data_IF_299455454882
#
_entry.id   IF_299455454882
#
_cell.length_a   1.000
_cell.length_b   1.000
_cell.length_c   1.000
_cell.angle_alpha   90.00
_cell.angle_beta   90.00
_cell.angle_gamma   90.00
#
_symmetry.space_group_name_H-M   'P 1'
#
loop_
_entity.id
_entity.type
_entity.pdbx_description
1 polymer ?
#
# COMPACT_ATOMS: atom_id res chain seq x y z
N UNK A 1 31.22 -9.33 19.03
CA UNK A 1 32.64 -9.69 17.71
C UNK A 1 31.75 -8.90 16.92
N UNK A 2 32.38 -8.18 16.01
CA UNK A 2 31.71 -7.15 15.03
C UNK A 2 31.40 -8.02 13.86
N UNK A 3 30.09 -7.98 12.91
CA UNK A 3 29.86 -8.80 12.38
C UNK A 3 29.24 -7.21 11.02
N UNK A 4 29.51 -7.50 9.43
CA UNK A 4 29.21 -6.41 8.64
C UNK A 4 28.34 -7.53 7.89
N UNK A 5 27.33 -6.95 7.73
CA UNK A 5 25.96 -7.55 6.40
C UNK A 5 26.24 -6.48 5.17
N UNK A 6 25.77 -7.41 4.30
CA UNK A 6 25.72 -6.03 2.92
C UNK A 6 24.23 -6.19 3.12
N UNK A 7 23.93 -4.82 3.11
CA UNK A 7 22.92 -3.57 3.25
C UNK A 7 22.22 -3.33 1.99
N UNK A 8 20.96 -3.67 1.63
CA UNK A 8 19.96 -2.73 0.30
C UNK A 8 20.43 -1.43 0.30
N UNK A 9 20.98 -0.85 -0.73
CA UNK A 9 20.70 0.74 -1.58
C UNK A 9 20.33 1.23 -0.58
N UNK A 10 18.81 1.09 -0.18
CA UNK A 10 17.98 1.80 0.65
C UNK A 10 18.30 2.22 1.97
N UNK A 11 18.86 1.04 2.73
CA UNK A 11 19.25 1.03 4.12
C UNK A 11 20.71 1.86 4.37
N UNK A 12 21.46 1.82 2.82
CA UNK A 12 22.64 2.61 2.94
C UNK A 12 22.34 4.27 3.19
N UNK A 13 21.35 4.69 2.46
CA UNK A 13 20.69 5.61 1.80
C UNK A 13 20.40 6.54 3.39
N UNK A 14 19.91 5.62 3.84
CA UNK A 14 19.13 6.11 5.43
C UNK A 14 20.57 6.37 6.54
N UNK A 15 21.90 5.97 6.25
CA UNK A 15 22.58 6.10 7.13
C UNK A 15 22.54 4.89 7.90
N UNK A 16 22.22 3.89 7.71
CA UNK A 16 22.08 2.58 8.56
C UNK A 16 24.08 2.18 8.22
N UNK A 17 24.44 1.94 9.03
CA UNK A 17 25.58 1.40 9.83
C UNK A 17 25.74 -0.45 9.33
N UNK A 18 26.45 -0.60 8.42
CA UNK A 18 26.38 -2.52 8.15
C UNK A 18 27.11 -3.27 8.61
N UNK A 19 27.63 -2.29 10.16
CA UNK A 19 28.36 -3.40 11.44
C UNK A 19 27.65 -3.37 12.64
N UNK A 20 27.24 -4.83 12.65
CA UNK A 20 26.82 -4.84 14.00
C UNK A 20 27.02 -5.80 15.24
N UNK A 21 26.89 -5.63 16.09
CA UNK A 21 27.50 -6.51 16.95
C UNK A 21 26.59 -8.15 16.91
N UNK A 22 27.70 -9.50 16.61
CA UNK A 22 27.31 -10.38 16.47
C UNK A 22 26.29 -11.06 17.22
N UNK A 23 25.67 -11.08 18.33
CA UNK A 23 25.19 -11.52 20.02
C UNK A 23 23.62 -10.79 19.54
N UNK A 24 23.57 -9.38 18.50
CA UNK A 24 22.23 -8.99 18.25
C UNK A 24 21.25 -9.68 16.97
N UNK A 25 22.56 -10.12 15.88
CA UNK A 25 21.94 -10.89 15.10
C UNK A 25 20.87 -12.05 15.29
N UNK A 26 20.01 -12.38 14.35
CA UNK A 26 18.54 -12.90 14.32
C UNK A 26 18.25 -13.96 13.03
N UNK A 27 18.19 -14.98 12.78
CA UNK A 27 17.93 -15.70 11.40
C UNK A 27 17.09 -14.94 10.96
N UNK A 28 16.75 -14.76 9.61
CA UNK A 28 15.94 -13.94 9.07
C UNK A 28 14.98 -15.38 8.60
N UNK A 29 13.74 -14.99 8.53
CA UNK A 29 12.65 -15.23 8.01
C UNK A 29 12.19 -14.99 6.86
N UNK A 30 12.06 -15.49 5.83
CA UNK A 30 11.23 -15.10 4.56
C UNK A 30 9.50 -14.80 5.13
N UNK A 31 8.77 -13.79 4.55
CA UNK A 31 7.88 -13.32 4.33
C UNK A 31 7.10 -14.25 3.86
N UNK A 32 5.62 -14.57 4.62
CA UNK A 32 4.61 -15.64 3.87
C UNK A 32 3.76 -14.50 3.20
N UNK A 33 3.50 -14.26 1.86
CA UNK A 33 3.16 -13.16 1.08
C UNK A 33 1.78 -13.45 1.17
N UNK A 34 1.32 -14.72 1.16
CA UNK A 34 -0.21 -14.94 1.13
C UNK A 34 -0.88 -14.79 2.27
N UNK A 35 -0.11 -15.10 3.82
CA UNK A 35 -0.40 -14.47 4.86
C UNK A 35 -0.37 -13.28 4.92
N UNK A 36 0.35 -12.30 4.45
CA UNK A 36 1.32 -10.86 5.06
C UNK A 36 1.34 -10.22 3.26
N UNK A 37 0.39 -9.98 2.81
CA UNK A 37 0.39 -9.69 1.62
C UNK A 37 1.00 -7.52 2.18
N UNK A 38 1.83 -6.94 0.74
CA UNK A 38 2.10 -5.59 0.97
C UNK A 38 2.85 -5.03 1.92
N UNK A 39 4.23 -6.30 2.05
CA UNK A 39 5.19 -5.59 3.21
C UNK A 39 6.72 -5.75 1.97
N UNK A 40 6.54 -5.63 0.82
CA UNK A 40 7.70 -4.87 0.06
C UNK A 40 8.19 -3.82 0.81
N UNK A 41 9.61 -3.87 0.39
CA UNK A 41 10.41 -1.79 1.18
C UNK A 41 9.70 -0.91 0.62
N UNK A 42 8.90 -0.74 -0.50
CA UNK A 42 8.45 -0.03 -0.95
C UNK A 42 7.04 0.85 -0.65
N UNK A 43 6.34 -0.52 -0.23
CA UNK A 43 5.19 -0.55 0.92
C UNK A 43 4.95 -0.01 2.49
N UNK A 44 6.23 -0.38 2.81
CA UNK A 44 6.73 -0.12 4.36
C UNK A 44 6.42 1.40 4.85
N UNK A 45 5.47 1.89 4.87
CA UNK A 45 5.76 3.39 5.60
C UNK A 45 7.15 3.72 6.16
N UNK A 46 7.70 4.38 5.91
CA UNK A 46 9.14 5.54 6.14
C UNK A 46 10.31 4.18 5.68
N UNK A 47 10.39 3.37 4.38
CA UNK A 47 11.28 2.48 3.32
C UNK A 47 10.73 2.70 2.48
N UNK A 48 9.92 3.63 1.73
CA UNK A 48 10.02 3.95 0.58
C UNK A 48 10.18 5.47 0.04
N UNK A 49 10.07 5.91 -0.75
CA UNK A 49 10.63 7.53 -1.15
C UNK A 49 8.66 7.42 -1.79
N UNK A 50 7.75 8.02 -0.47
CA UNK A 50 5.87 7.67 -0.66
C UNK A 50 5.86 6.54 -1.70
N UNK A 51 5.36 5.52 0.05
CA UNK A 51 4.66 4.72 -0.81
C UNK A 51 3.75 5.23 -1.57
N UNK A 52 3.72 4.33 -2.78
CA UNK A 52 2.66 4.61 -3.92
C UNK A 52 1.20 4.28 -2.89
N UNK A 53 0.59 5.58 -2.23
CA UNK A 53 -0.94 5.38 -1.70
C UNK A 53 -1.62 3.97 -2.11
N UNK A 54 -1.41 3.16 -1.28
CA UNK A 54 -2.09 1.54 -1.46
C UNK A 54 -2.49 1.35 -2.95
N UNK A 55 -1.97 0.58 -3.53
CA UNK A 55 -1.66 0.63 -4.99
C UNK A 55 -3.50 -0.37 -5.44
N UNK A 56 -4.50 0.34 -5.20
CA UNK A 56 -6.06 -0.09 -5.66
C UNK A 56 -5.92 -0.29 -7.22
N UNK A 57 -6.12 -1.28 -7.91
CA UNK A 57 -6.53 -1.69 -9.22
C UNK A 57 -7.58 -0.83 -9.67
N UNK A 58 -8.74 -0.98 -9.12
CA UNK A 58 -9.98 -0.49 -9.24
C UNK A 58 -10.93 -0.61 -8.32
N UNK A 59 -11.95 -0.21 -8.62
CA UNK A 59 -12.70 0.07 -8.34
C UNK A 59 -14.00 -0.90 -8.54
N UNK A 60 -14.86 -1.77 -8.60
CA UNK A 60 -15.85 -2.56 -8.38
C UNK A 60 -17.13 -2.48 -8.63
N UNK A 61 -17.43 -1.76 -7.65
CA UNK A 61 -18.87 -1.87 -7.22
C UNK A 61 -19.15 -0.14 -6.24
N UNK A 62 -20.14 0.17 -6.05
CA UNK A 62 -20.64 1.26 -4.76
C UNK A 62 -22.01 0.81 -4.23
N UNK A 63 -22.08 1.21 -2.73
CA UNK A 63 -23.30 1.18 -2.72
C UNK A 63 -23.35 2.35 -1.49
N UNK A 64 -24.81 2.99 -1.68
CA UNK A 64 -25.08 4.01 -0.66
C UNK A 64 -24.96 5.20 -2.11
N UNK A 65 -25.16 6.61 -1.40
CA UNK A 65 -25.09 7.45 -2.80
C UNK A 65 -24.50 9.30 -1.77
N UNK A 66 -23.78 9.66 -2.62
CA UNK A 66 -23.24 11.34 -2.51
C UNK A 66 -22.25 10.41 -1.58
N UNK A 67 -21.49 11.59 -0.78
CA UNK A 67 -20.67 11.62 0.19
C UNK A 67 -20.15 10.41 1.24
N UNK A 68 -21.85 9.67 1.49
CA UNK A 68 -21.36 8.52 2.34
C UNK A 68 -21.81 7.12 1.72
N UNK A 69 -21.43 6.74 0.58
CA UNK A 69 -21.43 6.24 -0.50
C UNK A 69 -20.17 5.41 0.05
N UNK A 70 -20.45 3.61 0.26
CA UNK A 70 -18.91 2.53 0.02
C UNK A 70 -18.77 2.01 -1.10
N UNK A 71 -17.07 2.00 -1.22
CA UNK A 71 -16.72 1.19 -2.02
C UNK A 71 -16.12 -0.01 -1.92
N UNK A 72 -16.24 -0.86 -2.98
CA UNK A 72 -15.70 -1.96 -3.38
C UNK A 72 -14.77 -2.23 -4.18
N UNK A 73 -13.02 -2.60 -3.56
CA UNK A 73 -12.36 -1.58 -3.79
C UNK A 73 -11.55 -2.97 -3.86
N UNK A 74 -10.70 -3.51 -5.08
CA UNK A 74 -9.82 -3.96 -5.59
C UNK A 74 -8.71 -3.70 -5.17
N UNK A 75 -7.98 -4.06 -4.60
CA UNK A 75 -5.64 -3.93 -4.34
C UNK A 75 -5.28 -4.73 -5.45
N UNK A 76 -4.15 -3.91 -5.98
CA UNK A 76 -3.46 -5.29 -6.73
C UNK A 76 -2.62 -5.95 -6.13
N UNK A 77 -2.74 -6.87 -4.83
CA UNK A 77 -2.65 -7.73 -4.92
C UNK A 77 -3.93 -8.94 -4.75
N UNK A 78 -4.84 -8.29 -5.55
CA UNK A 78 -6.47 -9.01 -5.94
C UNK A 78 -7.06 -9.69 -4.40
N UNK A 79 -6.97 -8.80 -3.66
CA UNK A 79 -7.81 -8.54 -2.24
C UNK A 79 -8.89 -7.82 -2.40
N UNK A 80 -10.38 -7.91 -2.04
CA UNK A 80 -10.92 -6.78 -1.99
C UNK A 80 -11.73 -7.11 -0.76
N UNK A 81 -12.06 -5.08 -0.71
CA UNK A 81 -12.34 -4.68 0.57
C UNK A 81 -13.60 -3.53 0.45
N UNK A 82 -14.29 -3.10 1.02
CA UNK A 82 -15.30 -2.28 1.27
C UNK A 82 -14.82 -0.85 1.60
N UNK A 83 -14.60 0.29 1.33
CA UNK A 83 -13.87 1.86 2.13
C UNK A 83 -14.53 2.78 1.73
N UNK A 84 -15.05 3.31 2.62
CA UNK A 84 -15.99 4.71 2.59
C UNK A 84 -15.02 5.64 1.38
N UNK A 85 -16.35 6.46 1.25
CA UNK A 85 -16.04 7.65 -0.03
C UNK A 85 -14.64 8.37 0.55
N UNK A 86 -14.73 8.63 1.69
CA UNK A 86 -13.55 9.80 2.42
C UNK A 86 -12.36 9.21 1.80
N UNK A 87 -12.34 8.01 2.34
CA UNK A 87 -10.89 6.83 2.62
C UNK A 87 -10.48 6.96 0.83
N UNK A 88 -11.38 7.17 -0.41
CA UNK A 88 -11.31 6.87 -1.43
C UNK A 88 -11.20 7.84 -2.37
N UNK A 89 -11.59 8.90 -1.93
CA UNK A 89 -11.94 10.53 -2.90
C UNK A 89 -10.19 11.35 -3.51
N UNK A 90 -9.36 10.57 -2.85
CA UNK A 90 -7.75 11.08 -3.27
C UNK A 90 -7.22 9.78 -4.31
N UNK A 91 -7.90 8.92 -4.45
CA UNK A 91 -7.67 8.26 -5.69
C UNK A 91 -8.05 8.27 -7.05
N UNK A 92 -6.98 8.23 -8.07
CA UNK A 92 -7.41 8.40 -9.02
C UNK A 92 -8.60 7.35 -9.82
N UNK A 93 -8.31 6.17 -8.95
CA UNK A 93 -8.90 5.30 -10.03
C UNK A 93 -10.87 5.21 -9.57
N UNK A 94 -10.87 6.27 -8.76
CA UNK A 94 -12.06 6.76 -8.16
C UNK A 94 -12.97 7.79 -9.71
N UNK A 95 -11.91 8.91 -10.08
CA UNK A 95 -12.27 9.63 -11.31
C UNK A 95 -12.40 8.73 -12.32
N UNK A 96 -11.99 7.22 -12.26
CA UNK A 96 -11.94 6.39 -13.61
C UNK A 96 -13.22 6.01 -13.59
N UNK A 97 -13.74 5.90 -12.45
CA UNK A 97 -15.00 4.75 -11.86
C UNK A 97 -16.38 5.65 -12.21
N UNK A 98 -16.11 7.02 -12.01
CA UNK A 98 -16.88 8.29 -12.43
C UNK A 98 -17.24 8.61 -13.86
N UNK A 99 -16.13 8.23 -14.72
CA UNK A 99 -15.88 8.62 -15.76
C UNK A 99 -16.63 7.44 -16.78
N UNK A 100 -16.49 6.05 -15.87
CA UNK A 100 -17.42 5.01 -17.08
C UNK A 100 -19.14 4.97 -16.73
N UNK A 101 -19.29 5.93 -15.52
CA UNK A 101 -20.59 5.32 -14.88
C UNK A 101 -21.31 7.18 -15.82
N UNK A 102 -20.33 7.87 -16.08
CA UNK A 102 -20.70 9.05 -16.67
C UNK A 102 -21.48 10.02 -15.91
N UNK A 103 -20.66 9.99 -14.42
CA UNK A 103 -21.08 10.68 -13.48
C UNK A 103 -19.87 12.27 -13.25
N UNK A 104 -20.11 12.86 -12.58
CA UNK A 104 -19.32 14.45 -12.71
C UNK A 104 -18.38 13.89 -11.14
N UNK A 105 -19.06 13.21 -10.16
CA UNK A 105 -18.11 12.80 -9.13
C UNK A 105 -19.45 12.41 -7.90
N UNK A 106 -19.46 12.23 -6.88
CA UNK A 106 -20.07 11.35 -5.54
C UNK A 106 -21.31 12.27 -5.37
N UNK A 107 -21.55 13.47 -5.48
CA UNK A 107 -22.96 13.81 -5.51
C UNK A 107 -24.10 13.76 -6.58
N UNK A 108 -23.74 12.58 -7.95
CA UNK A 108 -24.56 12.20 -8.78
C UNK A 108 -24.48 10.56 -8.56
N UNK A 109 -24.13 9.93 -7.35
CA UNK A 109 -24.04 8.81 -7.68
C UNK A 109 -25.51 8.10 -6.19
#
# INVERSE_FOLDING_TARGET
ATYQLDLSEELKARGIHNAFHASLLRPHFPNDDRRFPGRQFHQIPGFGERPREWSVDRILSHAGAGTDAEFEVQWSTGDVTWAPYRDVKHLQVLEEYFEALGIPGASKL
#
